data_IF_340337994537
#
_entry.id   IF_340337994537
#
_cell.length_a   1.000
_cell.length_b   1.000
_cell.length_c   1.000
_cell.angle_alpha   90.00
_cell.angle_beta   90.00
_cell.angle_gamma   90.00
#
_symmetry.space_group_name_H-M   'P 1'
#
loop_
_entity.id
_entity.type
_entity.pdbx_description
1 polymer ?
#
# COMPACT_ATOMS: atom_id res chain seq x y z
N UNK A 1 -10.27 -13.05 5.54
CA UNK A 1 -10.20 -13.12 3.92
C UNK A 1 -10.50 -14.38 3.67
N UNK A 2 -11.34 -14.63 2.84
CA UNK A 2 -12.04 -15.62 1.43
C UNK A 2 -11.22 -15.35 0.37
N UNK A 3 -10.75 -16.24 -0.64
CA UNK A 3 -10.28 -16.37 -1.86
C UNK A 3 -11.48 -15.10 -2.98
N UNK A 4 -12.79 -14.78 -2.65
CA UNK A 4 -13.80 -13.60 -2.89
C UNK A 4 -13.05 -12.49 -2.82
N UNK A 5 -13.24 -12.33 -1.45
CA UNK A 5 -12.80 -10.84 -1.10
C UNK A 5 -11.04 -10.47 -1.89
N UNK A 6 -10.31 -11.13 -2.03
CA UNK A 6 -9.03 -11.05 -2.91
C UNK A 6 -9.33 -10.77 -3.83
N UNK A 7 -10.70 -11.30 -5.16
CA UNK A 7 -10.66 -10.82 -6.53
C UNK A 7 -11.52 -9.61 -6.77
N UNK A 8 -12.25 -9.16 -5.59
CA UNK A 8 -12.71 -7.50 -5.53
C UNK A 8 -12.03 -6.42 -5.73
N UNK A 9 -11.06 -6.51 -4.48
CA UNK A 9 -9.55 -5.02 -4.98
C UNK A 9 -9.28 -5.36 -5.43
N UNK A 10 -8.38 -6.57 -6.63
CA UNK A 10 -7.77 -6.51 -7.46
C UNK A 10 -8.63 -5.59 -8.44
N UNK A 11 -9.98 -6.38 -9.08
CA UNK A 11 -11.14 -5.26 -9.10
C UNK A 11 -11.31 -3.47 -9.32
N UNK A 12 -10.99 -3.24 -7.99
CA UNK A 12 -11.60 -2.35 -7.58
C UNK A 12 -10.48 -1.28 -7.86
N UNK A 13 -8.87 -1.62 -7.05
CA UNK A 13 -7.87 -1.37 -7.70
C UNK A 13 -7.38 -1.00 -9.76
N UNK A 14 -7.86 -2.06 -9.83
CA UNK A 14 -7.73 -2.09 -11.14
C UNK A 14 -8.76 -0.79 -12.15
N UNK A 15 -9.80 -0.91 -11.40
CA UNK A 15 -11.39 0.04 -11.78
C UNK A 15 -10.62 1.23 -11.27
N UNK A 16 -10.26 1.98 -10.20
CA UNK A 16 -9.34 2.86 -10.49
C UNK A 16 -7.94 3.30 -10.74
N UNK A 17 -7.63 2.44 -12.02
CA UNK A 17 -6.56 2.01 -12.79
C UNK A 17 -5.03 1.66 -12.45
N UNK A 18 -5.17 1.57 -10.82
CA UNK A 18 -4.29 0.76 -10.55
C UNK A 18 -3.63 -0.31 -11.21
N UNK A 19 -2.39 -0.40 -11.34
CA UNK A 19 -1.54 -1.73 -12.15
C UNK A 19 -0.84 -2.62 -11.64
N UNK A 20 -0.08 -2.10 -10.19
CA UNK A 20 0.70 -2.92 -9.17
C UNK A 20 0.93 -2.54 -7.94
N UNK A 21 0.76 -3.57 -6.94
CA UNK A 21 0.71 -3.48 -5.53
C UNK A 21 1.75 -4.06 -5.13
N UNK A 22 2.06 -3.31 -3.46
CA UNK A 22 2.98 -3.90 -3.09
C UNK A 22 2.99 -3.77 -1.55
N UNK A 23 3.84 -4.14 0.06
CA UNK A 23 3.19 -4.29 0.92
C UNK A 23 4.37 -3.64 1.38
N UNK A 24 4.10 -2.81 2.70
CA UNK A 24 5.54 -2.54 3.29
C UNK A 24 5.16 -3.02 4.70
N UNK A 25 5.59 -3.96 5.28
CA UNK A 25 6.18 -4.39 6.48
C UNK A 25 7.46 -3.90 7.78
N UNK A 26 7.14 -3.28 8.68
CA UNK A 26 8.51 -3.51 9.39
C UNK A 26 8.45 -4.35 10.40
N UNK A 27 9.42 -5.05 10.67
CA UNK A 27 9.62 -6.39 11.87
C UNK A 27 9.01 -6.43 12.59
N UNK A 28 8.46 -7.61 13.13
CA UNK A 28 7.53 -8.14 14.16
C UNK A 28 8.76 -8.34 15.50
N UNK A 29 9.95 -8.25 14.83
CA UNK A 29 10.60 -9.35 16.08
C UNK A 29 11.38 -8.31 17.54
N UNK A 30 11.49 -6.94 17.46
CA UNK A 30 11.96 -6.41 18.59
C UNK A 30 11.23 -4.98 19.03
N UNK A 31 9.97 -4.63 18.47
CA UNK A 31 9.20 -3.60 18.66
C UNK A 31 8.07 -3.13 18.33
N UNK A 32 7.63 -2.20 18.78
CA UNK A 32 6.16 -1.17 18.51
C UNK A 32 6.67 -0.58 16.91
N UNK A 33 7.09 -0.94 15.92
CA UNK A 33 7.17 -0.64 14.84
C UNK A 33 5.66 0.06 13.77
N UNK A 34 5.05 1.46 14.31
CA UNK A 34 4.25 1.95 13.86
C UNK A 34 4.77 2.92 12.60
N UNK A 35 4.20 2.68 11.30
CA UNK A 35 4.13 3.58 9.95
C UNK A 35 3.25 4.71 10.93
N UNK A 36 3.96 5.87 10.64
CA UNK A 36 2.95 7.23 10.36
C UNK A 36 2.56 7.95 9.45
N UNK A 37 1.39 8.15 9.08
CA UNK A 37 0.50 8.73 8.60
C UNK A 37 1.72 9.76 7.25
N UNK A 38 2.34 10.68 8.27
CA UNK A 38 3.30 11.39 7.41
C UNK A 38 4.86 10.55 6.73
N UNK A 39 5.19 9.29 7.55
CA UNK A 39 6.32 8.55 6.74
C UNK A 39 5.49 7.69 5.17
N UNK A 40 4.41 8.15 5.58
CA UNK A 40 3.40 7.07 4.25
C UNK A 40 3.40 8.30 3.42
N UNK A 41 2.76 9.59 3.42
CA UNK A 41 2.93 10.60 2.51
C UNK A 41 4.58 10.76 2.20
N UNK A 42 5.84 10.77 2.53
CA UNK A 42 7.33 10.67 2.37
C UNK A 42 7.18 9.73 1.26
N UNK A 43 6.23 8.40 1.25
CA UNK A 43 6.78 7.42 0.50
C UNK A 43 6.07 7.78 -0.83
N UNK A 44 4.87 8.15 -0.62
CA UNK A 44 4.14 8.22 -1.73
C UNK A 44 4.42 9.40 -2.92
N UNK A 45 5.17 10.71 -1.81
CA UNK A 45 5.71 12.09 -2.94
C UNK A 45 6.65 11.53 -3.37
N UNK A 46 7.52 10.78 -2.77
CA UNK A 46 8.75 10.51 -3.20
C UNK A 46 8.94 9.38 -4.72
N UNK A 47 7.69 8.39 -4.45
CA UNK A 47 7.48 7.79 -5.81
C UNK A 47 6.89 8.83 -6.82
N UNK A 48 5.79 9.62 -6.44
CA UNK A 48 5.32 10.45 -7.72
C UNK A 48 6.46 11.36 -8.20
N UNK A 49 7.15 11.38 -8.06
CA UNK A 49 8.47 11.94 -8.35
C UNK A 49 8.90 11.38 -10.12
N UNK A 50 8.54 10.29 -9.89
CA UNK A 50 9.19 9.42 -11.07
C UNK A 50 8.07 9.80 -12.34
N UNK A 51 8.36 9.95 -13.55
CA UNK A 51 7.81 9.80 -14.60
C UNK A 51 6.70 9.16 -15.09
N UNK A 52 7.15 8.57 -14.77
CA UNK A 52 6.33 6.72 -15.24
C UNK A 52 4.89 6.73 -14.19
N UNK A 53 4.83 7.18 -13.18
CA UNK A 53 4.53 6.77 -12.27
C UNK A 53 3.55 7.91 -12.04
N UNK A 54 1.89 7.74 -12.33
CA UNK A 54 0.50 8.87 -12.28
C UNK A 54 0.07 9.08 -11.27
N UNK A 55 0.32 8.18 -10.32
CA UNK A 55 -0.93 7.88 -9.40
C UNK A 55 -0.48 7.03 -8.48
N UNK A 56 -0.60 7.09 -6.95
CA UNK A 56 -0.43 6.27 -6.11
C UNK A 56 -1.19 6.76 -5.21
N UNK A 57 -1.49 5.14 -4.01
CA UNK A 57 -2.31 5.18 -2.97
C UNK A 57 -1.95 4.41 -2.15
N UNK A 58 -1.88 4.64 -0.81
CA UNK A 58 -1.48 3.53 0.43
C UNK A 58 -2.74 3.12 1.30
N UNK A 59 -2.67 2.39 1.99
CA UNK A 59 -3.48 2.37 3.84
C UNK A 59 -2.75 1.91 4.29
N UNK A 60 -2.99 2.35 5.46
CA UNK A 60 -2.37 1.54 6.91
C UNK A 60 -2.90 1.09 7.56
N UNK A 61 -2.97 -0.46 7.77
CA UNK A 61 -3.80 -1.39 8.45
C UNK A 61 -3.45 -1.92 9.81
N UNK A 62 -3.79 -1.57 11.16
CA UNK A 62 -3.35 -1.99 11.60
C UNK A 62 -3.04 -3.68 11.66
N UNK A 63 -2.42 -4.63 12.52
CA UNK A 63 -1.29 -5.63 12.30
C UNK A 63 -2.52 -6.19 13.38
N UNK A 64 -3.90 -7.42 12.76
CA UNK A 64 -5.34 -8.11 13.38
C UNK A 64 -5.17 -9.45 12.97
N UNK A 65 -4.98 -10.08 14.28
CA UNK A 65 -5.42 -11.52 13.66
C UNK A 65 -6.76 -11.89 13.66
N UNK A 66 -7.21 -11.99 12.62
CA UNK A 66 -8.69 -12.68 12.73
C UNK A 66 -9.48 -13.63 13.43
N UNK A 67 -8.19 -14.63 13.38
CA UNK A 67 -8.78 -16.03 14.19
C UNK A 67 -8.44 -15.98 15.82
N UNK A 68 -7.17 -15.16 15.87
CA UNK A 68 -7.67 -15.11 17.91
C UNK A 68 -8.13 -13.62 18.44
N UNK A 69 -8.60 -12.66 17.10
CA UNK A 69 -9.12 -11.60 17.56
C UNK A 69 -8.09 -10.49 18.10
N UNK A 70 -6.69 -11.27 18.04
CA UNK A 70 -5.78 -9.88 18.51
C UNK A 70 -5.40 -8.59 17.72
N UNK A 71 -5.35 -7.71 18.15
CA UNK A 71 -4.98 -6.45 17.82
C UNK A 71 -3.26 -6.31 18.34
N UNK A 72 -1.99 -6.38 17.39
CA UNK A 72 -0.91 -6.18 17.46
C UNK A 72 -0.79 -4.59 17.77
N UNK A 73 -0.04 -4.37 18.08
CA UNK A 73 0.79 -2.61 18.08
C UNK A 73 1.54 -2.48 17.54
N UNK A 74 2.19 -3.45 16.22
CA UNK A 74 2.12 -2.82 14.77
C UNK A 74 1.23 -2.52 14.09
N UNK A 75 1.84 -1.87 12.47
CA UNK A 75 0.98 -1.94 11.52
C UNK A 75 1.58 -2.30 10.41
N UNK A 76 1.13 -2.54 8.81
CA UNK A 76 1.61 -2.44 7.88
C UNK A 76 0.95 -1.64 6.50
N UNK A 77 1.38 -1.47 5.64
CA UNK A 77 0.99 -0.53 4.27
C UNK A 77 0.73 -1.53 3.62
N UNK A 78 -0.23 -1.39 3.09
CA UNK A 78 -0.72 -1.93 1.83
C UNK A 78 -0.46 -0.28 0.36
N UNK A 79 -0.11 -0.64 -0.49
CA UNK A 79 0.59 0.39 -1.20
C UNK A 79 0.03 0.20 -2.97
N UNK A 80 -0.38 0.71 -3.61
CA UNK A 80 -0.33 0.81 -4.82
C UNK A 80 -0.26 1.76 -5.85
N UNK A 81 0.18 1.48 -7.21
CA UNK A 81 0.46 2.96 -8.15
C UNK A 81 0.00 2.44 -9.66
N UNK A 82 0.15 3.92 -10.26
CA UNK A 82 -0.39 3.25 -12.01
C UNK A 82 1.10 3.66 -12.64
N UNK A 83 2.01 2.92 -13.11
CA UNK A 83 3.25 3.02 -13.86
C UNK A 83 3.35 1.69 -15.02
N UNK A 84 3.84 2.66 -16.26
CA UNK A 84 4.62 1.88 -17.42
C UNK A 84 4.60 0.57 -17.50
N UNK A 85 5.23 -0.07 -16.53
CA UNK A 85 6.13 -1.08 -16.31
C UNK A 85 6.16 -0.99 -14.24
N UNK A 86 6.12 -2.63 -14.15
CA UNK A 86 6.22 -2.84 -12.86
C UNK A 86 7.81 -2.33 -12.21
N UNK A 87 8.04 -1.91 -10.82
CA UNK A 87 9.34 -1.59 -10.31
C UNK A 87 9.57 -2.49 -9.45
N UNK A 88 11.02 -3.14 -9.58
CA UNK A 88 11.25 -4.00 -8.68
C UNK A 88 11.64 -3.25 -6.91
N UNK A 89 11.85 -4.35 -6.00
CA UNK A 89 11.72 -3.55 -4.95
C UNK A 89 12.87 -2.72 -4.73
N UNK A 90 13.86 -3.18 -5.04
CA UNK A 90 15.13 -1.88 -5.20
C UNK A 90 14.86 -1.08 -5.96
N UNK A 91 13.79 -0.79 -6.96
CA UNK A 91 13.68 0.49 -7.34
C UNK A 91 12.53 1.56 -6.49
N UNK A 92 12.14 0.33 -5.88
CA UNK A 92 10.96 1.28 -5.01
C UNK A 92 11.51 1.41 -3.52
N UNK A 93 12.08 0.86 -3.07
CA UNK A 93 13.50 1.27 -2.00
C UNK A 93 13.94 2.72 -2.42
N UNK A 94 14.53 3.37 -3.45
CA UNK A 94 15.31 4.08 -3.53
C UNK A 94 14.88 5.01 -3.66
N UNK A 95 13.26 4.78 -4.71
CA UNK A 95 12.06 6.00 -5.20
C UNK A 95 11.97 6.43 -3.76
N UNK A 96 11.09 5.23 -3.02
CA UNK A 96 9.99 6.07 -1.54
C UNK A 96 11.30 5.86 -0.74
N UNK A 97 12.38 5.53 -0.98
CA UNK A 97 13.19 5.98 0.47
C UNK A 97 13.19 5.43 1.62
N UNK A 98 12.59 3.70 1.13
CA UNK A 98 12.19 2.80 2.27
C UNK A 98 12.96 2.01 2.44
N UNK A 99 13.88 1.05 3.67
CA UNK A 99 14.79 0.62 3.52
C UNK A 99 14.16 -1.10 2.45
N UNK A 100 14.75 -1.32 1.65
CA UNK A 100 14.01 -2.81 0.81
C UNK A 100 13.77 -3.92 1.54
N UNK A 101 14.29 -4.25 2.67
CA UNK A 101 13.90 -5.27 3.78
C UNK A 101 12.35 -5.30 4.00
N UNK A 102 11.64 -4.27 4.21
CA UNK A 102 10.87 -4.21 4.95
C UNK A 102 9.54 -3.97 3.80
N UNK A 103 9.64 -4.15 2.16
CA UNK A 103 9.02 -4.29 0.84
C UNK A 103 9.23 -5.40 0.84
N UNK A 104 7.56 -6.03 0.67
CA UNK A 104 7.35 -7.41 0.10
C UNK A 104 7.13 -7.65 -1.45
N UNK A 105 7.42 -8.40 -2.14
CA UNK A 105 6.99 -8.33 -3.46
C UNK A 105 6.66 -7.47 -4.24
N UNK A 106 6.63 -6.86 -5.03
CA UNK A 106 5.56 -6.11 -6.22
C UNK A 106 4.71 -7.11 -6.74
N UNK A 107 3.60 -7.53 -6.82
CA UNK A 107 2.95 -7.67 -7.76
C UNK A 107 1.61 -7.17 -8.56
N UNK A 108 1.48 -7.33 -9.96
CA UNK A 108 0.57 -6.70 -10.35
C UNK A 108 -0.84 -7.42 -10.07
N UNK A 109 -1.65 -6.34 -10.02
CA UNK A 109 -3.10 -5.49 -9.19
C UNK A 109 -3.88 -6.67 -10.40
N UNK A 110 -3.77 -8.03 -10.05
CA UNK A 110 -4.78 -9.11 -10.60
C UNK A 110 -5.62 -9.67 -9.41
N UNK A 111 -5.24 -9.69 -8.52
CA UNK A 111 -6.03 -9.99 -7.39
C UNK A 111 -5.71 -9.70 -5.76
N UNK A 112 -6.79 -8.64 -5.33
CA UNK A 112 -6.42 -8.22 -3.66
C UNK A 112 -7.66 -7.46 -3.19
N UNK A 113 -7.65 -7.23 -2.07
CA UNK A 113 -8.63 -7.26 -0.32
C UNK A 113 -10.11 -5.83 -0.29
N UNK A 114 -10.82 -6.07 -0.14
CA UNK A 114 -12.07 -5.06 -0.46
C UNK A 114 -12.56 -4.25 0.77
N UNK A 115 -11.86 -2.87 0.86
CA UNK A 115 -11.76 -1.89 1.35
C UNK A 115 -10.87 -0.46 0.51
N UNK A 116 -11.42 0.92 0.38
CA UNK A 116 -10.79 1.62 -0.47
C UNK A 116 -10.54 3.18 0.54
N UNK A 117 -9.98 4.03 0.27
CA UNK A 117 -9.73 5.21 0.83
C UNK A 117 -9.04 6.25 -0.16
N UNK A 118 -9.59 7.03 -1.35
CA UNK A 118 -8.76 7.72 -2.41
C UNK A 118 -8.47 9.29 -1.98
N UNK A 119 -7.03 9.71 -2.48
CA UNK A 119 -6.76 10.89 -2.64
C UNK A 119 -7.16 11.31 -3.93
N UNK A 120 -7.89 12.63 -3.71
CA UNK A 120 -8.83 13.31 -4.93
C UNK A 120 -8.41 14.80 -4.67
N UNK A 121 -7.59 14.70 -4.81
CA UNK A 121 -6.58 16.42 -5.47
C UNK A 121 -5.35 16.52 -4.90
N UNK A 122 -4.46 18.04 -5.03
CA UNK A 122 -3.53 18.74 -4.75
C UNK A 122 -3.45 18.92 -2.86
N UNK A 123 -4.43 18.80 -2.37
CA UNK A 123 -4.54 19.34 -1.27
C UNK A 123 -5.04 18.01 -0.54
N UNK A 124 -4.24 17.86 0.89
CA UNK A 124 -4.04 16.43 1.69
C UNK A 124 -5.12 15.90 1.78
N UNK A 125 -6.61 15.88 1.16
CA UNK A 125 -7.42 15.37 2.17
C UNK A 125 -7.85 14.48 1.68
N UNK A 126 -8.26 13.52 2.60
CA UNK A 126 -8.59 12.00 3.01
C UNK A 126 -9.79 11.90 2.77
N UNK A 127 -9.90 11.00 1.72
CA UNK A 127 -11.89 10.46 1.91
C UNK A 127 -11.82 8.96 1.77
N UNK A 128 -12.33 8.72 2.67
CA UNK A 128 -12.52 7.23 3.42
C UNK A 128 -14.19 6.75 1.68
N UNK A 129 -13.63 5.92 1.34
CA UNK A 129 -15.08 5.72 0.17
C UNK A 129 -15.01 4.04 1.10
N UNK A 130 -16.65 3.96 1.77
CA UNK A 130 -16.94 2.54 1.33
C UNK A 130 -17.61 2.05 0.13
N UNK A 131 -17.48 0.66 -0.22
CA UNK A 131 -18.01 -0.06 -1.45
C UNK A 131 -18.93 -0.94 -0.61
#
# INVERSE_FOLDING_TARGET
MTTVNRREYGNALSTYGFNYHNVIRYRRDSGIDKVSKRQVDWYMNNLLKRPDVSMVWACVEPDYDKYTGQTYSSNHVHFAYVGNKSLSNDQLSNYMRVNRYYLLNTEPVVNGMGYFTKHLGKDLSYHNIYV
#
